data_IF_115853853506
#
_entry.id   IF_115853853506
#
_cell.length_a   1.000
_cell.length_b   1.000
_cell.length_c   1.000
_cell.angle_alpha   90.00
_cell.angle_beta   90.00
_cell.angle_gamma   90.00
#
_symmetry.space_group_name_H-M   'P 1'
#
loop_
_entity.id
_entity.type
_entity.pdbx_description
1 polymer ?
#
# COMPACT_ATOMS: atom_id res chain seq x y z
N UNK A 1 14.14 73.73 20.30
CA UNK A 1 15.08 74.02 19.18
C UNK A 1 16.12 72.76 19.03
N UNK A 2 15.72 72.50 17.67
CA UNK A 2 16.59 72.12 16.80
C UNK A 2 17.67 71.30 16.77
N UNK A 3 17.53 69.80 16.31
CA UNK A 3 17.65 69.65 14.74
C UNK A 3 19.08 70.18 13.84
N UNK A 4 19.61 69.62 13.52
CA UNK A 4 20.08 69.70 12.40
C UNK A 4 21.85 69.67 12.33
N UNK A 5 22.17 67.91 11.81
CA UNK A 5 22.71 67.80 10.69
C UNK A 5 24.02 68.17 9.64
N UNK A 6 24.70 67.32 9.38
CA UNK A 6 24.88 66.30 8.11
C UNK A 6 26.02 66.07 7.72
N UNK A 7 25.89 64.72 6.89
CA UNK A 7 26.40 64.19 5.59
C UNK A 7 27.03 62.71 5.42
N UNK A 8 26.41 61.72 5.13
CA UNK A 8 26.56 61.20 3.66
C UNK A 8 27.02 60.74 2.91
N UNK A 9 27.64 59.15 3.15
CA UNK A 9 28.02 58.57 1.29
C UNK A 9 28.98 57.42 1.73
N UNK A 10 29.09 56.05 0.92
CA UNK A 10 28.09 55.19 0.27
C UNK A 10 28.99 53.95 0.36
N UNK A 11 28.12 52.89 0.41
CA UNK A 11 28.50 51.64 -0.85
C UNK A 11 30.10 50.66 0.02
N UNK A 12 29.81 49.53 0.15
CA UNK A 12 30.50 48.80 -0.46
C UNK A 12 30.03 47.19 0.22
N UNK A 13 28.92 46.71 -0.30
CA UNK A 13 28.85 45.44 -0.73
C UNK A 13 29.35 44.59 -0.31
N UNK A 14 29.46 42.93 0.49
CA UNK A 14 29.85 41.80 0.29
C UNK A 14 28.70 41.07 0.83
N UNK A 15 28.07 40.26 -0.40
CA UNK A 15 27.40 39.11 0.11
C UNK A 15 27.77 37.58 0.16
N UNK A 16 27.70 37.32 1.33
CA UNK A 16 27.21 35.82 0.83
C UNK A 16 25.80 35.40 1.75
N UNK A 17 24.92 35.05 0.19
CA UNK A 17 24.09 34.15 0.06
C UNK A 17 24.86 32.79 0.34
N UNK A 18 24.20 32.02 1.49
CA UNK A 18 24.80 30.78 1.63
C UNK A 18 24.26 30.25 2.75
N UNK A 19 22.92 29.72 2.55
CA UNK A 19 22.25 28.29 2.79
C UNK A 19 22.25 27.48 4.08
N UNK A 20 20.95 28.39 4.80
CA UNK A 20 20.58 27.63 5.86
C UNK A 20 19.48 26.90 5.19
N UNK A 21 19.57 26.05 4.77
CA UNK A 21 18.41 25.51 3.85
C UNK A 21 19.01 23.83 4.16
N UNK A 22 19.44 23.35 5.09
CA UNK A 22 20.40 21.80 5.33
C UNK A 22 19.51 20.92 5.69
N UNK A 23 17.89 21.39 6.40
CA UNK A 23 17.37 20.12 6.71
C UNK A 23 15.80 20.43 6.24
N UNK A 24 15.06 20.78 5.79
CA UNK A 24 13.62 20.74 5.95
C UNK A 24 12.82 19.72 7.05
N UNK A 25 12.51 20.27 8.20
CA UNK A 25 11.91 19.30 9.13
C UNK A 25 10.81 18.41 8.27
N UNK A 26 10.96 16.96 8.71
CA UNK A 26 9.97 16.17 7.86
C UNK A 26 8.47 16.39 9.19
N UNK A 27 7.62 16.51 8.70
CA UNK A 27 6.05 16.78 9.49
C UNK A 27 5.46 15.27 9.09
N UNK A 28 4.59 14.76 10.08
CA UNK A 28 3.98 13.37 9.91
C UNK A 28 2.56 14.12 9.67
N UNK A 29 2.47 13.57 8.01
CA UNK A 29 0.49 13.80 7.86
C UNK A 29 -0.11 12.63 8.06
N UNK A 30 0.69 11.36 8.48
CA UNK A 30 -0.04 9.91 8.55
C UNK A 30 0.55 8.48 8.43
N UNK A 31 0.68 7.63 9.01
CA UNK A 31 1.13 6.43 8.51
C UNK A 31 2.21 7.25 8.76
N UNK A 32 2.94 6.35 7.46
CA UNK A 32 4.61 6.55 7.49
C UNK A 32 4.25 7.67 6.12
N UNK A 33 3.87 8.70 6.31
CA UNK A 33 4.00 9.80 4.84
C UNK A 33 4.15 10.59 6.10
N UNK A 34 4.80 11.54 5.04
CA UNK A 34 5.57 12.39 5.84
C UNK A 34 5.66 13.92 4.62
N UNK A 35 5.32 15.11 5.14
CA UNK A 35 5.93 16.26 4.44
C UNK A 35 7.29 16.81 4.90
N UNK A 36 7.80 16.59 3.59
CA UNK A 36 9.13 17.71 3.84
C UNK A 36 9.39 18.91 2.75
N UNK A 37 9.14 20.14 3.03
CA UNK A 37 9.01 21.15 2.44
C UNK A 37 7.90 21.00 1.18
N UNK A 38 8.21 20.93 -0.30
CA UNK A 38 7.35 20.42 -0.97
C UNK A 38 6.90 19.08 -1.71
N UNK A 39 7.30 18.45 -1.11
CA UNK A 39 7.31 17.05 -1.31
C UNK A 39 6.73 16.24 -0.04
N UNK A 40 6.44 15.36 -0.51
CA UNK A 40 5.43 13.73 0.26
C UNK A 40 6.56 12.71 0.39
N UNK A 41 7.35 12.48 1.49
CA UNK A 41 8.10 11.28 1.60
C UNK A 41 7.47 10.21 2.05
N UNK A 42 7.27 8.83 1.33
CA UNK A 42 7.05 7.93 2.51
C UNK A 42 8.58 6.96 3.03
N UNK A 43 7.87 6.67 4.10
CA UNK A 43 9.24 6.26 4.46
C UNK A 43 9.13 5.14 6.05
N UNK A 44 9.64 4.35 6.33
CA UNK A 44 9.34 2.87 6.75
C UNK A 44 10.97 2.40 7.26
N UNK A 45 10.60 2.36 8.79
CA UNK A 45 11.73 1.79 9.28
C UNK A 45 11.89 0.43 10.03
N UNK A 46 13.03 -0.11 9.11
CA UNK A 46 13.47 -1.34 9.10
C UNK A 46 12.93 -2.36 10.52
N UNK A 47 13.14 -2.41 11.52
CA UNK A 47 12.86 -2.76 12.78
C UNK A 47 11.53 -3.58 13.33
N UNK A 48 10.53 -3.88 12.00
CA UNK A 48 9.58 -5.23 12.50
C UNK A 48 10.31 -6.82 12.25
N UNK A 49 9.17 -7.42 13.21
CA UNK A 49 10.35 -8.72 13.66
C UNK A 49 9.86 -9.69 12.12
N UNK A 50 9.41 -8.94 11.19
CA UNK A 50 9.53 -9.67 9.41
C UNK A 50 10.70 -8.73 8.76
N UNK A 51 11.53 -8.04 8.72
CA UNK A 51 12.23 -6.98 8.34
C UNK A 51 14.04 -7.61 7.89
N UNK A 52 14.37 -8.92 8.05
CA UNK A 52 15.39 -9.45 8.60
C UNK A 52 15.99 -8.89 7.02
N UNK A 53 15.04 -9.12 5.93
CA UNK A 53 14.95 -9.23 4.41
C UNK A 53 14.55 -7.64 3.84
N UNK A 54 14.42 -6.40 4.79
CA UNK A 54 14.25 -5.16 4.40
C UNK A 54 14.90 -4.06 4.98
N UNK A 55 15.61 -3.67 4.49
CA UNK A 55 16.46 -2.57 4.80
C UNK A 55 15.31 -1.56 5.01
N UNK A 56 15.52 -0.40 6.10
CA UNK A 56 14.17 0.16 5.74
C UNK A 56 14.34 1.09 4.51
N UNK A 57 12.84 1.73 3.91
CA UNK A 57 12.76 1.89 2.69
C UNK A 57 11.95 3.78 2.93
N UNK A 58 12.72 4.26 1.93
CA UNK A 58 12.44 5.96 2.32
C UNK A 58 12.53 6.50 0.79
N UNK A 59 11.05 7.12 0.09
CA UNK A 59 11.08 7.41 -1.40
C UNK A 59 10.20 8.71 -1.27
N UNK A 60 10.28 9.35 -2.44
CA UNK A 60 9.29 10.55 -2.86
C UNK A 60 8.39 9.90 -3.56
N UNK A 61 7.14 10.45 -2.94
CA UNK A 61 6.30 10.02 -3.72
C UNK A 61 5.65 11.22 -4.86
N UNK A 62 6.36 10.32 -6.33
CA UNK A 62 7.00 11.16 -6.80
C UNK A 62 5.46 11.92 -7.79
N UNK A 63 5.28 12.93 -8.17
CA UNK A 63 4.00 13.60 -8.58
C UNK A 63 2.86 13.86 -7.68
N UNK A 64 3.17 13.76 -6.02
CA UNK A 64 2.07 14.06 -5.20
C UNK A 64 1.82 15.54 -4.88
N UNK A 65 1.03 16.28 -4.94
CA UNK A 65 0.42 17.16 -4.78
C UNK A 65 0.35 17.42 -3.11
N UNK A 66 1.49 17.74 -2.81
CA UNK A 66 1.19 18.42 -1.63
C UNK A 66 0.02 19.03 -0.19
N UNK A 67 -1.23 19.84 -1.32
CA UNK A 67 -2.18 20.47 -0.72
C UNK A 67 -2.98 19.74 -0.48
N UNK A 68 -2.76 18.63 -1.34
CA UNK A 68 -4.40 17.92 -1.38
C UNK A 68 -4.23 16.43 -0.67
N UNK A 69 -3.00 16.04 -0.57
CA UNK A 69 -2.10 14.81 -0.23
C UNK A 69 -3.08 14.49 1.18
N UNK A 70 -4.04 12.94 1.03
CA UNK A 70 -4.66 12.46 2.26
C UNK A 70 -3.96 11.39 2.55
N UNK A 71 -3.48 10.83 3.43
CA UNK A 71 -3.17 9.39 3.88
C UNK A 71 -4.68 8.69 4.28
N UNK A 72 -5.02 7.70 3.64
CA UNK A 72 -6.08 6.65 3.71
C UNK A 72 -5.90 5.62 4.93
N UNK A 73 -4.84 5.37 5.35
CA UNK A 73 -4.81 4.14 6.16
C UNK A 73 -3.58 2.85 5.10
N UNK A 74 -3.21 2.27 5.57
CA UNK A 74 -2.26 1.35 5.42
C UNK A 74 -1.61 0.91 4.27
N UNK A 75 -1.09 1.98 4.19
CA UNK A 75 0.20 2.56 2.95
C UNK A 75 -0.95 3.41 2.11
N UNK A 76 -1.88 3.38 1.94
CA UNK A 76 -2.43 4.16 0.98
C UNK A 76 -3.09 5.61 1.30
N UNK A 77 -2.61 6.15 0.28
CA UNK A 77 -2.84 7.89 0.06
C UNK A 77 -3.54 8.34 -0.92
N UNK A 78 -4.60 9.04 -1.14
CA UNK A 78 -4.67 9.90 -2.72
C UNK A 78 -4.31 11.44 -2.41
N UNK A 79 -4.45 12.12 -3.46
CA UNK A 79 -4.02 13.65 -3.66
C UNK A 79 -5.47 14.10 -4.33
N UNK A 80 -5.67 14.95 -4.91
CA UNK A 80 -6.69 15.57 -5.72
C UNK A 80 -6.84 14.91 -7.37
N UNK A 81 -5.29 13.83 -8.06
CA UNK A 81 -5.41 13.27 -8.64
C UNK A 81 -5.06 12.36 -9.01
N UNK A 82 -4.61 11.64 -8.35
CA UNK A 82 -4.09 10.01 -8.06
C UNK A 82 -4.16 9.33 -6.69
N UNK A 83 -3.87 8.25 -6.70
CA UNK A 83 -3.92 6.97 -5.54
C UNK A 83 -2.81 6.78 -5.82
N UNK A 84 -2.04 6.39 -4.15
CA UNK A 84 -0.61 5.69 -3.84
C UNK A 84 -0.54 4.73 -3.38
N UNK A 85 0.03 3.93 -3.21
CA UNK A 85 0.55 3.15 -2.26
C UNK A 85 1.98 3.01 -2.06
N UNK A 86 2.60 3.63 -1.15
CA UNK A 86 3.99 3.95 -0.69
C UNK A 86 4.06 4.73 -1.44
N UNK A 87 5.25 4.98 -2.12
CA UNK A 87 6.06 6.07 -2.95
C UNK A 87 5.95 6.04 -3.94
N UNK A 88 5.08 4.48 -4.71
CA UNK A 88 4.43 4.43 -5.97
C UNK A 88 3.05 4.95 -6.06
N UNK A 89 2.50 5.96 -7.45
CA UNK A 89 1.20 5.92 -8.01
C UNK A 89 0.51 4.67 -8.50
N UNK A 90 -0.65 4.21 -8.06
CA UNK A 90 -1.60 3.57 -8.95
C UNK A 90 -2.04 4.18 -10.12
N UNK A 91 -1.90 3.92 -11.04
CA UNK A 91 -2.43 4.93 -12.36
C UNK A 91 -3.36 4.63 -13.04
N UNK A 92 -3.65 2.90 -12.66
CA UNK A 92 -5.15 2.63 -12.49
C UNK A 92 -6.26 2.93 -12.32
N UNK A 93 -5.98 3.75 -10.98
CA UNK A 93 -6.94 3.66 -10.11
C UNK A 93 -8.00 4.69 -10.32
N UNK A 94 -9.03 4.48 -9.78
CA UNK A 94 -10.54 5.20 -10.39
C UNK A 94 -10.06 5.96 -8.39
N UNK A 95 -10.02 7.07 -8.48
CA UNK A 95 -9.51 8.33 -7.29
C UNK A 95 -10.62 7.92 -6.85
N UNK A 96 -12.11 8.28 -6.84
CA UNK A 96 -13.16 8.86 -7.02
C UNK A 96 -13.65 7.91 -5.89
N UNK A 97 -13.93 6.60 -6.46
CA UNK A 97 -14.47 5.38 -5.95
C UNK A 97 -13.23 4.86 -5.13
N UNK A 98 -11.75 4.92 -4.93
CA UNK A 98 -11.22 4.09 -4.04
C UNK A 98 -10.99 4.11 -2.76
N UNK A 99 -11.32 2.92 -2.38
CA UNK A 99 -11.41 2.23 -1.01
C UNK A 99 -10.89 1.16 0.02
N UNK A 100 -9.84 1.45 0.84
CA UNK A 100 -9.35 0.19 1.51
C UNK A 100 -10.44 -0.83 2.24
N UNK A 101 -10.21 -1.99 1.20
CA UNK A 101 -11.03 -2.93 2.04
C UNK A 101 -10.67 -4.01 2.79
N UNK A 102 -9.37 -3.50 3.20
CA UNK A 102 -8.41 -4.50 4.68
C UNK A 102 -7.05 -4.22 4.53
N UNK A 103 -6.40 -5.27 5.08
CA UNK A 103 -4.89 -5.15 5.29
C UNK A 103 -4.58 -5.50 3.69
N UNK A 104 -3.58 -4.94 3.33
CA UNK A 104 -3.15 -4.59 1.40
C UNK A 104 -4.37 -4.46 0.37
N UNK A 105 -5.40 -5.08 1.11
CA UNK A 105 -6.69 -4.52 -0.34
C UNK A 105 -7.28 -2.71 -0.06
N UNK A 106 -7.23 -2.73 -1.14
CA UNK A 106 -7.98 -2.15 -2.35
C UNK A 106 -8.73 -2.53 -3.14
N UNK A 107 -9.82 -1.57 -3.14
CA UNK A 107 -11.01 -1.58 -4.51
C UNK A 107 -11.28 -0.37 -5.05
N UNK A 108 -11.58 -0.13 -6.38
CA UNK A 108 -12.29 0.72 -7.47
C UNK A 108 -13.80 0.96 -7.48
N UNK A 109 -14.08 1.67 -8.68
CA UNK A 109 -15.43 0.69 -9.45
C UNK A 109 -15.04 -0.71 -10.09
N UNK A 110 -13.69 -0.61 -10.82
CA UNK A 110 -13.04 -1.42 -11.77
C UNK A 110 -12.23 -2.07 -11.56
N UNK A 111 -11.71 -2.40 -10.61
CA UNK A 111 -10.21 -3.19 -9.93
C UNK A 111 -10.67 -3.45 -8.28
N UNK A 112 -9.33 -4.73 -8.32
CA UNK A 112 -9.61 -4.97 -6.65
C UNK A 112 -7.89 -4.54 -6.90
N UNK A 113 -7.20 -4.21 -5.56
CA UNK A 113 -5.85 -3.65 -5.67
C UNK A 113 -5.15 -4.84 -4.60
N UNK A 114 -4.15 -5.24 -4.28
CA UNK A 114 -3.16 -5.57 -3.11
C UNK A 114 -2.06 -4.85 -3.89
N UNK A 115 -1.65 -4.14 -2.56
CA UNK A 115 -0.49 -3.55 -2.12
C UNK A 115 0.23 -2.38 -3.81
N UNK A 116 -0.82 -2.18 -4.02
CA UNK A 116 -0.32 -0.85 -5.19
C UNK A 116 -1.05 -1.67 -6.51
N UNK A 117 -1.14 -3.13 -6.43
CA UNK A 117 -1.25 -3.65 -8.10
C UNK A 117 -2.60 -3.89 -8.05
N UNK A 118 -3.38 -3.80 -8.90
CA UNK A 118 -4.47 -4.39 -9.48
C UNK A 118 -4.42 -5.70 -9.60
N UNK A 119 -5.41 -6.90 -9.38
CA UNK A 119 -5.88 -8.48 -9.85
C UNK A 119 -6.31 -8.55 -11.28
N UNK A 120 -5.48 -9.11 -12.03
CA UNK A 120 -6.00 -9.55 -13.60
C UNK A 120 -7.26 -10.18 -13.40
N UNK A 121 -8.41 -10.74 -14.03
CA UNK A 121 -9.10 -11.36 -14.35
C UNK A 121 -10.56 -11.49 -13.05
N UNK A 122 -10.19 -10.07 -12.23
CA UNK A 122 -11.03 -10.59 -10.85
C UNK A 122 -12.75 -10.14 -11.15
N UNK A 123 -13.80 -10.86 -10.80
CA UNK A 123 -14.90 -10.31 -10.72
C UNK A 123 -14.96 -9.25 -9.44
N UNK A 124 -14.82 -8.18 -9.80
CA UNK A 124 -14.69 -6.94 -8.70
C UNK A 124 -16.26 -6.71 -7.76
N UNK A 125 -17.08 -7.05 -8.31
CA UNK A 125 -18.70 -6.91 -7.78
C UNK A 125 -18.71 -8.51 -6.79
N UNK A 126 -18.03 -9.05 -7.03
CA UNK A 126 -18.42 -10.53 -5.88
C UNK A 126 -16.73 -10.79 -5.12
N UNK A 127 -15.78 -9.84 -5.45
CA UNK A 127 -14.67 -10.30 -4.96
C UNK A 127 -14.97 -10.09 -3.17
N UNK A 128 -14.38 -11.07 -2.51
CA UNK A 128 -14.34 -11.25 -1.33
C UNK A 128 -12.94 -11.81 -0.45
N UNK A 129 -12.75 -11.01 0.30
CA UNK A 129 -11.31 -11.21 0.91
C UNK A 129 -11.76 -12.77 1.77
N UNK A 130 -11.14 -13.88 2.14
CA UNK A 130 -11.33 -15.16 2.89
C UNK A 130 -10.74 -15.15 4.40
N UNK A 131 -11.32 -15.76 5.09
CA UNK A 131 -11.17 -15.58 6.50
C UNK A 131 -9.90 -16.71 6.29
N UNK A 132 -9.04 -16.47 7.34
CA UNK A 132 -8.58 -17.66 8.46
C UNK A 132 -9.23 -18.44 8.82
N UNK A 133 -9.53 -19.74 8.61
CA UNK A 133 -10.79 -20.83 9.34
C UNK A 133 -10.36 -21.22 10.64
N UNK A 134 -10.41 -20.17 11.87
CA UNK A 134 -10.14 -20.02 12.81
C UNK A 134 -10.71 -19.13 13.32
N UNK A 135 -12.45 -19.32 13.71
CA UNK A 135 -12.71 -18.84 14.12
C UNK A 135 -12.67 -18.95 15.58
N UNK A 136 -11.82 -18.12 16.28
CA UNK A 136 -12.03 -17.96 17.74
C UNK A 136 -13.26 -17.61 18.33
N UNK A 137 -13.52 -17.98 19.52
CA UNK A 137 -15.00 -17.94 19.77
C UNK A 137 -14.98 -16.16 20.71
N UNK A 138 -14.20 -15.58 19.85
CA UNK A 138 -13.94 -13.61 20.06
C UNK A 138 -15.29 -13.59 18.45
N UNK A 139 -15.77 -13.79 17.76
CA UNK A 139 -15.83 -13.47 16.37
C UNK A 139 -15.20 -12.12 15.70
N UNK A 140 -13.91 -12.34 16.14
CA UNK A 140 -13.10 -11.55 14.87
C UNK A 140 -12.63 -12.73 13.80
N UNK A 141 -13.61 -11.85 12.94
CA UNK A 141 -12.70 -12.47 11.45
C UNK A 141 -11.25 -12.31 10.97
N UNK A 142 -10.21 -13.07 11.67
CA UNK A 142 -8.98 -12.87 11.19
C UNK A 142 -9.11 -13.75 9.63
N UNK A 143 -8.46 -12.44 8.55
CA UNK A 143 -8.65 -12.86 7.36
C UNK A 143 -7.10 -13.47 6.60
N UNK A 144 -7.48 -14.06 6.16
CA UNK A 144 -6.24 -14.37 5.26
C UNK A 144 -5.29 -13.34 4.51
N UNK A 145 -4.36 -13.43 4.32
CA UNK A 145 -3.34 -12.37 3.84
C UNK A 145 -3.01 -12.76 2.66
N UNK A 146 -3.16 -14.35 2.11
CA UNK A 146 -2.45 -14.82 0.98
C UNK A 146 -3.99 -15.29 0.35
N UNK A 147 -5.05 -15.85 0.88
CA UNK A 147 -6.35 -16.21 -0.16
C UNK A 147 -7.34 -15.19 -0.15
N UNK A 148 -7.40 -14.91 -1.45
CA UNK A 148 -8.88 -14.12 -1.85
C UNK A 148 -9.94 -14.92 -2.89
N UNK A 149 -11.25 -14.66 -3.44
CA UNK A 149 -12.03 -15.36 -4.37
C UNK A 149 -13.01 -14.43 -4.66
N UNK A 150 -13.22 -14.85 -5.89
CA UNK A 150 -14.39 -14.25 -6.83
C UNK A 150 -15.31 -15.60 -6.81
N UNK A 151 -16.62 -15.17 -7.76
CA UNK A 151 -17.28 -16.29 -8.08
C UNK A 151 -17.03 -16.83 -9.26
N UNK A 152 -15.82 -17.06 -9.41
CA UNK A 152 -14.85 -17.97 -10.95
C UNK A 152 -14.14 -18.15 -9.79
N UNK A 153 -13.40 -17.37 -9.14
CA UNK A 153 -11.93 -17.99 -8.86
C UNK A 153 -11.27 -17.88 -7.70
N UNK A 154 -10.45 -18.95 -7.16
CA UNK A 154 -9.71 -18.11 -5.94
C UNK A 154 -8.15 -18.19 -6.30
N UNK A 155 -7.42 -17.00 -5.62
CA UNK A 155 -6.63 -16.36 -5.98
C UNK A 155 -5.46 -16.20 -4.34
N UNK A 156 -4.38 -16.73 -4.88
CA UNK A 156 -3.54 -16.44 -3.91
C UNK A 156 -2.26 -15.54 -4.49
N UNK A 157 -2.38 -14.73 -3.14
CA UNK A 157 -1.83 -13.39 -3.53
C UNK A 157 -2.65 -12.63 -4.72
N UNK A 158 -1.57 -12.28 -5.83
CA UNK A 158 -2.25 -12.03 -6.85
C UNK A 158 -2.00 -12.63 -8.04
N UNK A 159 -2.12 -13.91 -7.72
CA UNK A 159 -2.41 -15.16 -8.96
C UNK A 159 -3.97 -15.99 -8.98
N UNK A 160 -4.31 -16.37 -9.90
CA UNK A 160 -5.81 -17.24 -10.14
C UNK A 160 -4.82 -18.30 -9.66
N UNK A 161 -5.61 -19.38 -8.50
CA UNK A 161 -5.40 -20.73 -8.04
C UNK A 161 -5.87 -21.94 -9.26
N UNK A 162 -5.41 -22.23 -10.40
CA UNK A 162 -5.88 -22.94 -11.09
C UNK A 162 -6.52 -24.41 -10.65
N UNK A 163 -7.91 -24.82 -11.26
CA UNK A 163 -8.73 -25.79 -10.46
C UNK A 163 -9.06 -25.98 -9.24
N UNK A 164 -9.09 -24.30 -8.34
CA UNK A 164 -9.80 -24.38 -7.44
C UNK A 164 -11.04 -24.02 -7.36
N UNK A 165 -12.14 -24.36 -6.39
CA UNK A 165 -13.38 -24.16 -6.53
C UNK A 165 -13.58 -22.99 -5.61
N UNK A 166 -14.32 -22.24 -6.09
CA UNK A 166 -14.03 -21.00 -5.43
C UNK A 166 -15.29 -21.12 -4.04
N UNK A 167 -16.24 -21.55 -4.67
CA UNK A 167 -17.54 -21.74 -3.45
C UNK A 167 -17.03 -22.67 -2.28
N UNK A 168 -16.18 -23.42 -2.68
CA UNK A 168 -16.05 -24.99 -1.45
C UNK A 168 -14.31 -24.63 -0.65
N UNK A 169 -13.97 -23.23 -1.18
CA UNK A 169 -12.43 -22.86 -0.84
C UNK A 169 -12.58 -22.51 0.78
N UNK A 170 -11.62 -22.84 1.50
CA UNK A 170 -11.10 -22.40 2.85
C UNK A 170 -10.13 -22.85 2.59
N UNK A 171 -8.96 -21.66 4.03
CA UNK A 171 -8.14 -21.08 4.12
C UNK A 171 -7.45 -21.26 4.94
N UNK A 172 -6.44 -21.74 5.68
CA UNK A 172 -6.03 -21.65 7.14
C UNK A 172 -4.24 -21.69 6.79
N UNK A 173 -3.92 -20.13 7.08
CA UNK A 173 -2.72 -19.36 7.59
C UNK A 173 -2.27 -19.35 5.82
N UNK A 174 -1.02 -20.49 5.57
CA UNK A 174 -0.41 -20.69 4.34
C UNK A 174 -1.22 -21.80 3.20
N UNK A 175 -2.17 -22.33 4.06
CA UNK A 175 -3.12 -23.44 3.33
C UNK A 175 -4.60 -23.02 3.17
N UNK A 176 -4.37 -23.75 2.01
CA UNK A 176 -5.84 -23.35 1.22
C UNK A 176 -6.83 -25.28 0.55
N UNK A 177 -7.97 -25.40 1.21
CA UNK A 177 -8.81 -26.56 0.65
C UNK A 177 -9.80 -26.48 0.05
N UNK A 178 -10.02 -27.08 -1.13
CA UNK A 178 -11.61 -27.05 -1.28
C UNK A 178 -11.93 -28.55 -1.29
N UNK A 179 -13.18 -28.64 -1.95
CA UNK A 179 -14.03 -29.70 -1.65
C UNK A 179 -12.78 -31.26 -1.84
N UNK A 180 -12.17 -31.13 -3.31
CA UNK A 180 -11.45 -32.33 -3.92
C UNK A 180 -10.38 -31.53 -3.69
N UNK A 181 -9.23 -31.13 -3.47
CA UNK A 181 -7.95 -30.66 -3.74
C UNK A 181 -7.56 -29.76 -1.99
N UNK A 182 -5.97 -30.01 -1.91
CA UNK A 182 -5.42 -29.09 -0.43
C UNK A 182 -4.07 -28.64 -1.77
N UNK A 183 -4.33 -27.95 -0.90
CA UNK A 183 -3.09 -26.34 -1.19
C UNK A 183 -2.23 -25.84 -0.51
N UNK A 184 -0.79 -25.65 -0.95
CA UNK A 184 0.39 -25.66 0.26
C UNK A 184 0.85 -24.23 -0.89
N UNK A 185 1.09 -22.88 -0.35
CA UNK A 185 1.46 -21.79 -0.95
C UNK A 185 1.49 -21.28 -2.00
N UNK A 186 0.08 -21.79 -2.84
CA UNK A 186 -0.76 -21.56 -3.87
C UNK A 186 -0.29 -22.88 -4.78
N UNK A 187 0.46 -23.89 -4.62
CA UNK A 187 0.36 -25.48 -5.40
C UNK A 187 -0.45 -26.15 -4.85
N UNK A 188 -1.29 -26.99 -5.82
CA UNK A 188 -2.12 -28.10 -5.76
C UNK A 188 -1.42 -29.36 -5.23
N UNK A 189 -1.62 -29.67 -4.46
CA UNK A 189 -1.44 -31.54 -4.01
C UNK A 189 -2.19 -32.63 -4.46
N UNK A 190 -1.44 -33.95 -4.39
CA UNK A 190 -2.48 -35.29 -4.44
C UNK A 190 -2.67 -35.60 -3.17
N UNK A 191 -3.36 -36.65 -3.62
CA UNK A 191 -3.99 -37.64 -2.14
C UNK A 191 -2.58 -37.81 -1.42
N UNK A 192 -1.35 -37.80 -1.55
CA UNK A 192 0.01 -38.05 -1.10
C UNK A 192 0.69 -37.01 -0.04
N UNK A 193 -0.06 -35.92 -0.69
CA UNK A 193 1.17 -34.50 -0.42
C UNK A 193 1.75 -33.92 -1.06
N UNK A 194 2.34 -34.69 -2.32
CA UNK A 194 3.28 -34.34 -3.69
C UNK A 194 2.81 -33.06 -4.41
N UNK A 195 3.31 -32.77 -4.93
CA UNK A 195 2.58 -31.00 -5.78
C UNK A 195 2.53 -31.47 -7.24
N UNK A 196 1.47 -30.99 -7.74
CA UNK A 196 1.08 -31.18 -8.62
C UNK A 196 1.68 -30.37 -9.39
N UNK A 197 2.34 -30.66 -10.32
CA UNK A 197 2.92 -29.57 -11.26
C UNK A 197 2.04 -29.45 -12.15
N UNK A 198 1.25 -28.27 -12.95
CA UNK A 198 0.40 -28.04 -13.70
C UNK A 198 1.33 -27.22 -14.78
N UNK A 199 1.79 -28.13 -16.12
CA UNK A 199 2.45 -27.79 -17.17
C UNK A 199 1.75 -26.91 -17.80
#
# INVERSE_FOLDING_TARGET
>A
MHWLTKVCSLLMLVITFGFLQGCSKMELIGGRYYKQGNKIIYAENGDNRLSYFFKGHKGVVEGADVDSFVYLGLSYAKDMSHVYFKDGTISVADRDSFEIIGEYFAKDKNHIFRGGRFLKGVDVKTFQRLGEYDDDETGLKNYSIYYSRDKNHVFYQDTILIGADPDTFKSWERKGQDKLHEFWHGYMRDENGELIHND
#
